data_IF_781543494789
#
_entry.id   IF_781543494789
#
_cell.length_a   1.000
_cell.length_b   1.000
_cell.length_c   1.000
_cell.angle_alpha   90.00
_cell.angle_beta   90.00
_cell.angle_gamma   90.00
#
_symmetry.space_group_name_H-M   'P 1'
#
loop_
_entity.id
_entity.type
_entity.pdbx_description
1 polymer ?
#
# COMPACT_ATOMS: atom_id res chain seq x y z
N UNK A 1 22.63 27.85 -6.67
CA UNK A 1 22.71 27.43 -5.18
C UNK A 1 21.71 28.25 -4.40
N UNK A 2 20.66 28.08 -3.91
CA UNK A 2 19.85 28.94 -2.83
C UNK A 2 20.66 28.97 -1.93
N UNK A 3 20.70 29.81 -0.98
CA UNK A 3 21.48 29.82 0.81
C UNK A 3 20.69 28.87 1.44
N UNK A 4 21.25 27.90 2.13
CA UNK A 4 20.56 27.39 3.42
C UNK A 4 19.36 28.07 4.28
N UNK A 5 19.94 29.55 4.46
CA UNK A 5 18.71 30.38 4.98
C UNK A 5 17.12 30.45 3.65
N UNK A 6 17.75 30.47 2.26
CA UNK A 6 16.51 30.10 1.46
C UNK A 6 15.68 29.43 1.68
N UNK A 7 16.29 27.96 1.62
CA UNK A 7 15.89 26.66 1.57
C UNK A 7 14.99 26.39 2.80
N UNK A 8 15.11 27.12 3.72
CA UNK A 8 14.26 27.06 5.09
C UNK A 8 13.57 27.57 4.74
N UNK A 9 13.57 29.05 4.42
CA UNK A 9 12.43 30.05 4.11
C UNK A 9 11.62 29.63 3.49
N UNK A 10 11.63 28.36 2.57
CA UNK A 10 11.18 27.97 1.32
C UNK A 10 10.15 26.68 1.87
N UNK A 11 10.79 25.77 2.73
CA UNK A 11 10.34 24.81 3.65
C UNK A 11 9.48 24.86 4.71
N UNK A 12 9.26 26.71 5.30
CA UNK A 12 8.87 26.48 6.30
C UNK A 12 7.55 26.38 6.81
N UNK A 13 6.34 26.33 5.83
CA UNK A 13 5.36 26.12 5.55
C UNK A 13 4.99 24.21 5.72
N UNK A 14 6.07 23.55 5.73
CA UNK A 14 5.74 22.17 6.06
C UNK A 14 5.96 21.47 7.11
N UNK A 15 4.90 20.58 7.32
CA UNK A 15 4.35 20.30 8.41
C UNK A 15 5.51 19.27 9.02
N UNK A 16 6.37 18.98 10.55
CA UNK A 16 7.44 18.66 10.34
C UNK A 16 6.76 17.08 11.08
N UNK A 17 4.95 16.48 10.61
CA UNK A 17 5.14 15.43 10.59
C UNK A 17 5.27 14.66 9.06
N UNK A 18 6.03 15.60 8.27
CA UNK A 18 6.67 15.12 6.65
C UNK A 18 7.87 15.12 7.51
N UNK A 19 8.65 15.53 8.22
CA UNK A 19 9.89 15.02 8.53
C UNK A 19 10.86 13.83 8.35
N UNK A 20 11.95 13.55 8.16
CA UNK A 20 12.46 12.50 7.67
C UNK A 20 12.72 11.37 8.52
N UNK A 21 12.83 11.58 9.56
CA UNK A 21 12.05 9.95 10.88
C UNK A 21 10.78 10.12 10.70
N UNK A 22 10.31 11.04 10.69
CA UNK A 22 8.09 9.81 10.78
C UNK A 22 8.10 9.42 9.45
N UNK A 23 8.60 10.04 8.54
CA UNK A 23 8.40 9.12 7.09
C UNK A 23 9.35 8.05 7.00
N UNK A 24 10.54 7.95 6.98
CA UNK A 24 11.51 6.84 7.33
C UNK A 24 10.67 5.60 8.24
N UNK A 25 10.27 5.90 9.31
CA UNK A 25 9.74 5.00 10.33
C UNK A 25 8.39 4.44 10.08
N UNK A 26 7.30 5.40 9.08
CA UNK A 26 6.43 4.74 8.15
C UNK A 26 6.98 3.57 7.34
N UNK A 27 8.03 3.86 6.34
CA UNK A 27 8.48 3.09 5.09
C UNK A 27 9.16 1.43 6.32
N UNK A 28 9.51 2.02 7.54
CA UNK A 28 9.93 0.87 7.84
C UNK A 28 9.10 -0.17 8.59
N UNK A 29 8.01 0.71 8.87
CA UNK A 29 6.56 0.12 9.24
C UNK A 29 5.76 -0.79 7.85
N UNK A 30 5.78 0.26 6.83
CA UNK A 30 5.20 -0.70 5.79
C UNK A 30 5.94 -1.74 5.17
N UNK A 31 7.46 -1.84 5.22
CA UNK A 31 8.56 -2.54 4.98
C UNK A 31 8.14 -4.11 5.96
N UNK A 32 7.71 -3.75 7.42
CA UNK A 32 7.31 -4.67 8.30
C UNK A 32 6.23 -5.64 8.18
N UNK A 33 5.09 -5.25 7.60
CA UNK A 33 4.17 -5.27 7.42
C UNK A 33 4.20 -6.33 5.30
N UNK A 34 4.62 -5.85 5.13
CA UNK A 34 5.21 -6.64 3.75
C UNK A 34 6.10 -7.93 4.50
N UNK A 35 7.35 -7.92 4.97
CA UNK A 35 7.67 -8.68 5.64
C UNK A 35 6.34 -10.05 6.22
N UNK A 36 5.75 -9.11 7.37
CA UNK A 36 4.70 -10.04 8.23
C UNK A 36 4.24 -11.03 7.04
N UNK A 37 3.66 -10.00 5.91
CA UNK A 37 2.67 -11.23 5.02
C UNK A 37 3.60 -11.81 3.70
N UNK A 38 4.71 -11.96 3.63
CA UNK A 38 5.83 -12.73 2.59
C UNK A 38 6.22 -13.78 3.48
N UNK A 39 7.13 -13.58 4.85
CA UNK A 39 8.09 -13.91 5.50
C UNK A 39 7.49 -15.27 6.45
N UNK A 40 6.58 -14.63 7.12
CA UNK A 40 6.05 -15.37 8.44
C UNK A 40 4.78 -16.21 7.88
N UNK A 41 4.73 -17.11 8.29
CA UNK A 41 3.63 -18.41 7.55
C UNK A 41 2.64 -18.50 8.68
N UNK A 42 2.60 -18.17 9.41
CA UNK A 42 1.54 -18.22 10.62
C UNK A 42 0.76 -16.69 10.44
N UNK A 43 1.47 -15.72 10.26
CA UNK A 43 0.85 -14.28 10.21
C UNK A 43 0.19 -14.38 8.61
N UNK A 44 0.62 -14.86 7.58
CA UNK A 44 0.49 -15.03 6.05
C UNK A 44 -1.17 -15.88 6.39
N UNK A 45 -1.64 -16.87 7.13
CA UNK A 45 -2.82 -17.78 7.33
C UNK A 45 -4.23 -16.73 7.85
N UNK A 46 -3.37 -15.83 8.58
CA UNK A 46 -4.58 -14.89 9.68
C UNK A 46 -4.73 -13.95 8.50
N UNK A 47 -6.38 -13.20 8.43
CA UNK A 47 -7.04 -12.41 7.96
C UNK A 47 -7.11 -11.28 8.93
N UNK A 48 -6.07 -11.15 9.91
CA UNK A 48 -5.98 -10.31 10.97
C UNK A 48 -5.72 -8.63 10.82
N UNK A 49 -6.03 -7.69 10.99
CA UNK A 49 -6.29 -6.34 11.08
C UNK A 49 -5.20 -6.51 12.22
N UNK A 50 -3.40 -6.08 11.75
CA UNK A 50 -2.67 -5.73 12.62
C UNK A 50 -2.57 -4.26 12.88
N UNK A 51 -1.79 -4.44 14.76
CA UNK A 51 -1.58 -2.67 14.83
C UNK A 51 -0.20 -2.14 13.53
N UNK A 52 0.69 -2.84 13.15
CA UNK A 52 1.74 -2.19 12.11
C UNK A 52 0.67 -2.13 10.63
N UNK A 53 -0.19 -2.83 10.77
CA UNK A 53 -0.78 -2.63 9.03
C UNK A 53 -1.71 -1.22 9.31
N UNK A 54 -2.36 -1.21 10.65
CA UNK A 54 -3.56 0.37 10.75
C UNK A 54 -2.83 1.58 10.67
N UNK A 55 -1.29 1.17 11.26
CA UNK A 55 0.06 2.55 11.27
C UNK A 55 0.51 2.48 9.98
N UNK A 56 1.20 1.54 9.26
CA UNK A 56 0.59 1.92 7.79
C UNK A 56 0.66 2.59 6.98
N UNK A 57 -1.30 2.48 7.44
CA UNK A 57 -2.48 3.17 6.55
C UNK A 57 -3.30 4.31 6.97
N UNK A 58 -2.32 4.68 8.39
CA UNK A 58 -2.90 5.90 9.03
C UNK A 58 -2.17 6.96 8.47
N UNK A 59 -0.93 6.79 7.85
CA UNK A 59 0.27 8.06 7.29
C UNK A 59 -0.28 8.48 6.06
N UNK A 60 -1.03 7.85 4.98
CA UNK A 60 -0.96 8.22 3.92
C UNK A 60 -2.87 8.56 3.69
N UNK A 61 -3.66 8.24 5.03
CA UNK A 61 -5.13 8.23 5.11
C UNK A 61 -5.08 9.87 5.59
N UNK A 62 -4.36 10.23 6.64
CA UNK A 62 -3.52 11.58 7.36
C UNK A 62 -3.61 12.26 6.03
N UNK A 63 -2.41 12.50 5.29
CA UNK A 63 -1.82 12.43 4.45
C UNK A 63 -2.57 13.38 3.21
N UNK A 64 -3.07 12.38 2.83
CA UNK A 64 -4.53 12.51 1.96
C UNK A 64 -5.65 13.68 2.45
N UNK A 65 -6.04 13.62 3.57
CA UNK A 65 -6.78 14.58 4.27
C UNK A 65 -5.88 15.93 4.47
N UNK A 66 -4.84 15.91 4.78
CA UNK A 66 -3.94 16.81 4.91
C UNK A 66 -4.12 17.91 3.64
N UNK A 67 -3.72 17.06 2.10
CA UNK A 67 -3.53 17.29 0.86
C UNK A 67 -5.04 17.86 0.73
N UNK A 68 -6.21 17.46 1.11
CA UNK A 68 -7.34 17.76 0.69
C UNK A 68 -7.83 19.57 1.69
N UNK A 69 -7.50 19.63 2.47
CA UNK A 69 -7.77 20.47 3.08
C UNK A 69 -6.55 21.67 2.65
N UNK A 70 -5.02 21.64 2.25
CA UNK A 70 -5.00 22.42 1.50
C UNK A 70 -5.13 22.93 0.05
N UNK A 71 -5.70 21.78 -0.38
CA UNK A 71 -5.57 22.16 -1.87
C UNK A 71 -7.83 23.02 -2.02
N UNK A 72 -8.35 22.79 -0.64
CA UNK A 72 -10.08 23.08 -1.16
C UNK A 72 -10.42 23.77 0.19
N UNK A 73 -9.48 24.27 1.05
CA UNK A 73 -9.65 25.08 1.99
C UNK A 73 -8.99 26.49 1.57
N UNK A 74 -9.82 27.44 0.87
CA UNK A 74 -9.81 28.77 0.59
C UNK A 74 -9.56 29.79 1.80
N UNK A 75 -9.98 29.41 2.75
CA UNK A 75 -9.57 30.22 4.22
C UNK A 75 -8.05 30.04 4.65
N UNK A 76 -7.26 28.74 4.11
CA UNK A 76 -6.16 28.42 4.42
C UNK A 76 -5.04 29.63 3.71
N UNK A 77 -5.57 29.06 2.36
CA UNK A 77 -4.63 30.15 1.02
C UNK A 77 -4.89 31.71 1.00
N UNK A 78 -6.24 32.02 1.60
CA UNK A 78 -6.61 33.72 2.02
C UNK A 78 -6.04 34.16 3.05
N UNK A 79 -6.22 33.15 4.14
CA UNK A 79 -5.59 34.46 5.56
C UNK A 79 -3.91 33.96 5.65
N UNK A 80 -3.23 33.34 4.56
CA UNK A 80 -1.46 33.75 5.14
C UNK A 80 -1.37 35.14 3.58
N UNK A 81 -1.95 34.73 2.76
CA UNK A 81 -2.10 35.71 1.98
C UNK A 81 -2.93 37.09 1.93
N UNK A 82 -2.35 37.80 2.93
CA UNK A 82 -3.07 39.39 3.68
C UNK A 82 -2.76 39.75 2.22
N UNK A 83 -3.61 40.26 1.08
CA UNK A 83 -4.40 40.95 0.10
C UNK A 83 -5.36 40.82 -0.40
N UNK A 84 -6.01 41.68 -1.22
CA UNK A 84 -7.09 41.94 -1.87
C UNK A 84 -6.48 40.93 -3.30
N UNK A 85 -6.79 39.93 -3.43
CA UNK A 85 -6.40 39.52 -5.14
C UNK A 85 -7.17 37.88 -5.67
N UNK A 86 -7.97 38.42 -6.57
CA UNK A 86 -8.55 37.14 -7.81
C UNK A 86 -8.16 35.61 -7.26
N UNK A 87 -9.30 35.05 -6.90
CA UNK A 87 -9.16 33.48 -6.43
C UNK A 87 -8.03 32.71 -7.32
N UNK A 88 -7.42 32.69 -6.44
CA UNK A 88 -5.38 31.94 -6.37
C UNK A 88 -6.12 30.65 -6.74
N UNK A 89 -6.22 29.99 -8.52
CA UNK A 89 -6.43 28.85 -8.95
C UNK A 89 -4.73 28.27 -8.85
N UNK A 90 -5.76 26.58 -8.46
CA UNK A 90 -4.47 25.68 -8.19
C UNK A 90 -3.40 25.75 -9.58
N UNK A 91 -3.75 26.42 -10.37
CA UNK A 91 -2.26 26.65 -11.67
C UNK A 91 -1.85 27.47 -11.42
N UNK A 92 -2.36 28.64 -10.84
CA UNK A 92 -1.25 29.68 -10.34
C UNK A 92 -0.20 29.47 -8.86
N UNK A 93 -0.73 28.81 -7.97
CA UNK A 93 -0.22 27.82 -7.10
C UNK A 93 1.41 26.92 -7.41
N UNK A 94 1.25 26.03 -8.81
CA UNK A 94 2.60 25.74 -8.93
C UNK A 94 3.34 26.32 -9.53
N UNK A 95 2.96 27.31 -10.52
CA UNK A 95 3.22 28.49 -11.59
C UNK A 95 3.84 29.58 -11.60
N UNK A 96 3.47 30.41 -10.40
CA UNK A 96 4.05 31.56 -9.58
C UNK A 96 5.31 31.06 -9.43
N UNK A 97 6.06 32.59 -9.78
CA UNK A 97 7.45 32.68 -9.27
C UNK A 97 7.30 33.38 -7.24
N UNK A 98 6.20 33.49 -6.86
CA UNK A 98 6.09 34.56 -5.82
C UNK A 98 6.77 33.59 -4.91
N UNK A 99 7.37 33.72 -3.40
CA UNK A 99 7.81 33.45 -2.42
C UNK A 99 6.86 32.72 -1.61
N UNK A 100 5.71 33.22 -1.12
CA UNK A 100 4.51 32.50 -1.24
C UNK A 100 4.11 31.56 -1.65
N UNK A 101 3.48 31.92 -2.77
CA UNK A 101 2.78 30.31 -3.41
C UNK A 101 4.01 29.33 -3.39
N UNK A 102 5.39 29.57 -3.71
CA UNK A 102 6.71 28.30 -3.59
C UNK A 102 6.32 27.31 -2.11
N UNK A 103 6.45 28.31 -1.16
CA UNK A 103 6.14 27.99 0.12
C UNK A 103 5.04 26.98 0.35
N UNK A 104 3.84 27.47 -0.02
CA UNK A 104 2.80 26.87 -0.11
C UNK A 104 2.61 25.54 -1.07
N UNK A 105 3.31 25.20 -2.24
CA UNK A 105 3.29 24.31 -3.07
C UNK A 105 4.26 23.50 -2.76
N UNK A 106 5.49 23.75 -1.75
CA UNK A 106 6.03 23.46 -0.81
C UNK A 106 5.90 22.29 0.37
N UNK A 107 4.20 23.20 1.02
CA UNK A 107 3.72 22.23 2.29
C UNK A 107 2.80 21.46 1.22
N UNK A 108 1.91 21.71 0.33
CA UNK A 108 0.96 20.55 -0.55
C UNK A 108 1.77 19.58 -0.95
N UNK A 109 2.76 19.60 -1.68
CA UNK A 109 4.34 18.90 -1.90
C UNK A 109 4.53 17.45 -1.11
N UNK A 110 4.63 18.03 0.33
CA UNK A 110 4.73 16.92 1.14
C UNK A 110 3.84 15.65 1.29
N UNK A 111 2.79 16.06 2.02
CA UNK A 111 1.57 15.04 2.10
C UNK A 111 1.13 14.29 0.57
N UNK A 112 1.55 15.30 -0.64
CA UNK A 112 1.59 14.44 -1.48
C UNK A 112 2.33 13.48 -2.20
N UNK A 113 3.68 13.51 -2.13
CA UNK A 113 4.69 12.41 -2.02
C UNK A 113 4.49 11.31 -1.10
N UNK A 114 3.90 11.08 0.12
CA UNK A 114 3.25 10.39 0.86
C UNK A 114 2.56 9.68 0.26
N UNK A 115 1.25 10.70 -0.31
CA UNK A 115 0.12 9.37 -1.30
C UNK A 115 0.56 8.67 -2.24
N UNK A 116 1.50 9.68 -2.99
CA UNK A 116 1.93 8.88 -4.33
C UNK A 116 2.89 7.73 -4.05
N UNK A 117 3.67 7.89 -3.02
CA UNK A 117 4.51 6.61 -2.52
C UNK A 117 3.87 5.73 -2.12
N UNK A 118 2.78 5.59 -0.74
CA UNK A 118 1.41 4.59 -0.87
C UNK A 118 1.21 4.04 -1.58
N UNK A 119 0.15 4.86 -2.85
CA UNK A 119 -0.77 4.64 -3.82
C UNK A 119 0.02 3.31 -4.78
N UNK A 120 1.25 3.32 -4.61
CA UNK A 120 2.07 2.45 -6.01
C UNK A 120 2.88 1.43 -4.93
N UNK A 121 2.57 1.01 -3.88
CA UNK A 121 3.00 0.36 -2.59
C UNK A 121 1.62 -0.37 -2.20
N UNK A 122 0.50 0.45 -2.21
CA UNK A 122 -0.75 -0.41 -1.76
C UNK A 122 -1.32 -1.52 -3.07
N UNK A 123 -0.93 -1.02 -4.14
CA UNK A 123 -0.86 -2.48 -5.21
C UNK A 123 -0.10 -3.46 -5.30
N UNK A 124 1.21 -2.96 -4.78
CA UNK A 124 1.75 -4.24 -4.37
C UNK A 124 1.37 -5.25 -2.57
N UNK A 125 0.65 -4.51 -1.85
CA UNK A 125 -0.33 -4.85 -0.83
C UNK A 125 -1.39 -5.85 -0.79
N UNK A 126 -1.94 -4.80 -2.18
CA UNK A 126 -3.31 -5.60 -2.52
C UNK A 126 -2.68 -7.38 -3.00
N UNK A 127 -1.94 -7.08 -4.00
CA UNK A 127 -0.93 -8.77 -4.71
C UNK A 127 -0.97 -9.45 -3.53
N UNK A 128 -0.24 -9.29 -2.65
CA UNK A 128 0.14 -10.12 -1.70
C UNK A 128 -1.01 -10.49 -0.90
N UNK A 129 -2.08 -9.48 -0.56
CA UNK A 129 -2.78 -10.17 0.29
C UNK A 129 -3.93 -10.71 -0.16
N UNK A 130 -4.42 -10.55 -1.56
CA UNK A 130 -4.81 -11.57 -2.55
C UNK A 130 -4.20 -12.70 -2.76
N UNK A 131 -3.02 -12.92 -3.12
CA UNK A 131 -2.22 -13.83 -3.21
C UNK A 131 -2.45 -14.98 -1.64
N UNK A 132 -2.51 -14.23 -0.78
CA UNK A 132 -2.55 -15.23 0.41
C UNK A 132 -4.35 -15.58 1.20
N UNK A 133 -5.00 -15.01 -0.11
CA UNK A 133 -6.90 -15.07 0.23
C UNK A 133 -7.52 -14.36 1.47
N UNK A 134 -6.55 -13.41 1.51
CA UNK A 134 -6.94 -12.13 2.69
C UNK A 134 -7.54 -11.38 2.35
N UNK A 135 -8.87 -10.84 2.16
CA UNK A 135 -9.70 -10.33 1.51
C UNK A 135 -9.81 -8.95 2.22
N UNK A 136 -10.06 -8.73 3.63
CA UNK A 136 -9.92 -7.92 4.25
C UNK A 136 -8.61 -6.57 4.29
N UNK A 137 -7.69 -7.51 4.49
CA UNK A 137 -6.05 -6.67 4.16
C UNK A 137 -6.22 -6.58 2.55
N UNK A 138 -6.91 -6.83 1.63
CA UNK A 138 -6.74 -6.82 0.70
C UNK A 138 -7.54 -5.18 0.27
N UNK A 139 -8.89 -5.34 0.64
CA UNK A 139 -9.55 -4.09 0.36
C UNK A 139 -9.35 -3.23 1.28
N UNK A 140 -8.97 -2.87 2.71
CA UNK A 140 -8.44 -1.93 3.32
C UNK A 140 -6.97 -1.03 2.84
N UNK A 141 -6.29 -2.30 2.25
CA UNK A 141 -4.96 -1.53 1.43
C UNK A 141 -5.36 -0.83 -0.16
N UNK A 142 -6.01 -1.31 -0.40
CA UNK A 142 -6.89 -0.62 -1.75
C UNK A 142 -7.74 0.79 -1.27
N UNK A 143 -8.79 0.61 -0.46
CA UNK A 143 -9.46 1.72 0.17
C UNK A 143 -8.24 2.86 0.60
N UNK A 144 -7.45 2.78 1.23
CA UNK A 144 -6.43 3.87 1.35
C UNK A 144 -5.57 4.32 0.28
N UNK A 145 -5.15 2.89 -0.81
CA UNK A 145 -4.68 3.25 -2.28
C UNK A 145 -5.94 4.30 -2.56
N UNK A 146 -6.72 4.05 -3.01
CA UNK A 146 -7.72 5.10 -3.81
C UNK A 146 -8.00 5.79 -2.99
N UNK A 147 -8.01 6.41 -1.81
CA UNK A 147 -7.95 7.70 -1.19
C UNK A 147 -6.81 8.32 -1.33
N UNK A 148 -5.38 8.14 -1.18
CA UNK A 148 -4.31 8.42 -1.38
C UNK A 148 -3.71 9.16 -3.20
N UNK A 149 -4.64 8.32 -3.75
CA UNK A 149 -4.53 8.09 -5.03
C UNK A 149 -5.71 9.42 -5.60
N UNK A 150 -6.47 9.53 -4.87
CA UNK A 150 -7.46 10.71 -5.61
C UNK A 150 -7.28 11.84 -5.15
N UNK A 151 -6.05 12.44 -4.23
CA UNK A 151 -5.29 13.79 -3.91
C UNK A 151 -4.62 14.14 -5.42
N UNK A 152 -3.54 12.84 -5.97
CA UNK A 152 -3.21 13.58 -7.23
C UNK A 152 -4.33 13.75 -8.54
N UNK A 153 -5.28 12.73 -8.58
CA UNK A 153 -6.38 13.62 -9.25
C UNK A 153 -7.31 14.73 -9.24
N UNK A 154 -7.28 14.84 -7.98
CA UNK A 154 -7.60 16.24 -7.93
C UNK A 154 -6.87 17.52 -8.07
N UNK A 155 -5.72 17.21 -7.76
CA UNK A 155 -4.80 18.42 -8.39
C UNK A 155 -4.65 18.05 -10.20
N UNK A 156 -4.70 16.67 -10.53
CA UNK A 156 -4.63 16.76 -12.39
C UNK A 156 -5.83 17.44 -13.08
N UNK A 157 -6.80 17.50 -12.30
CA UNK A 157 -8.27 17.97 -12.69
C UNK A 157 -7.98 19.59 -12.32
N UNK A 158 -7.59 19.67 -11.42
CA UNK A 158 -7.20 21.35 -11.12
C UNK A 158 -5.94 22.59 -11.83
N UNK A 159 -5.26 21.23 -12.44
CA UNK A 159 -4.19 21.80 -13.04
C UNK A 159 -3.73 20.97 -14.54
N UNK A 160 -4.72 20.92 -15.17
CA UNK A 160 -5.18 20.05 -16.43
C UNK A 160 -4.41 20.57 -17.58
N UNK A 161 -4.17 22.14 -17.76
CA UNK A 161 -3.51 22.45 -18.37
C UNK A 161 -2.04 23.51 -18.65
N UNK A 162 -1.32 22.75 -17.24
CA UNK A 162 -0.13 23.31 -16.92
C UNK A 162 0.89 22.16 -17.38
N UNK A 163 1.65 22.35 -17.76
CA UNK A 163 2.88 21.42 -18.29
C UNK A 163 4.35 21.07 -17.28
N UNK A 164 4.65 19.87 -17.20
CA UNK A 164 5.44 19.18 -16.59
C UNK A 164 7.02 20.70 -16.07
N UNK A 165 7.04 20.87 -17.30
CA UNK A 165 8.58 21.94 -17.29
C UNK A 165 8.30 23.22 -16.93
N UNK A 166 7.25 23.59 -16.50
CA UNK A 166 6.41 25.22 -16.04
C UNK A 166 6.23 25.17 -14.06
N UNK A 167 6.28 23.81 -13.56
CA UNK A 167 6.05 23.64 -12.43
C UNK A 167 7.10 24.04 -10.92
N UNK A 168 6.45 24.61 -10.02
CA UNK A 168 7.31 24.56 -9.21
C UNK A 168 7.50 23.59 -8.39
N UNK A 169 7.50 22.26 -8.58
CA UNK A 169 7.77 20.79 -7.66
C UNK A 169 9.33 20.63 -8.22
N UNK A 170 9.24 19.59 -6.65
CA UNK A 170 11.07 19.66 -6.77
C UNK A 170 11.39 18.10 -7.51
N UNK A 171 10.14 17.63 -8.17
CA UNK A 171 10.43 16.38 -9.03
C UNK A 171 9.21 16.32 -9.93
N UNK A 172 8.92 15.72 -11.00
CA UNK A 172 7.10 14.94 -11.38
C UNK A 172 6.71 14.66 -10.71
N UNK A 173 5.31 14.52 -10.75
CA UNK A 173 4.35 13.57 -10.22
C UNK A 173 3.68 13.12 -11.08
N UNK A 174 3.22 12.12 -10.38
CA UNK A 174 2.02 10.85 -11.41
C UNK A 174 0.94 11.77 -12.47
N UNK A 175 0.35 12.98 -11.83
CA UNK A 175 -0.42 13.98 -12.23
C UNK A 175 0.23 14.83 -13.76
N UNK A 176 1.37 14.59 -13.24
CA UNK A 176 1.94 15.58 -14.53
C UNK A 176 2.02 14.85 -16.19
N UNK A 177 1.64 13.41 -15.69
CA UNK A 177 1.68 12.63 -17.21
C UNK A 177 0.27 11.88 -17.14
N UNK A 178 -0.59 12.63 -18.42
CA UNK A 178 -1.90 11.84 -18.34
C UNK A 178 -1.47 10.45 -18.38
N UNK A 179 -0.77 9.96 -19.39
CA UNK A 179 -0.50 8.58 -19.66
C UNK A 179 -0.17 7.63 -18.30
N UNK A 180 0.31 8.43 -17.49
CA UNK A 180 0.47 7.24 -16.37
C UNK A 180 -0.52 7.33 -15.73
N UNK A 181 -1.46 8.43 -15.50
CA UNK A 181 -2.45 8.76 -14.63
C UNK A 181 -3.43 7.51 -15.52
N UNK A 182 -3.93 7.61 -16.64
CA UNK A 182 -4.52 6.89 -17.37
C UNK A 182 -4.82 5.24 -17.10
N UNK A 183 -3.24 5.04 -16.96
CA UNK A 183 -2.99 3.54 -16.84
C UNK A 183 -3.31 3.17 -15.61
N UNK A 184 -2.75 4.07 -14.88
CA UNK A 184 -2.76 3.87 -13.16
C UNK A 184 -4.48 3.91 -12.56
N UNK A 185 -5.28 4.48 -13.25
CA UNK A 185 -6.63 5.02 -13.07
C UNK A 185 -6.95 3.68 -13.50
N UNK A 186 -7.39 3.19 -15.08
CA UNK A 186 -7.33 2.15 -15.40
C UNK A 186 -7.17 0.73 -14.34
N UNK A 187 -6.10 0.32 -13.73
CA UNK A 187 -5.82 -0.57 -13.07
C UNK A 187 -6.44 -0.22 -11.86
N UNK A 188 -6.53 0.40 -11.03
CA UNK A 188 -7.30 0.70 -9.79
C UNK A 188 -8.60 0.62 -10.00
N UNK A 189 -9.14 0.83 -11.08
CA UNK A 189 -10.51 0.94 -11.61
C UNK A 189 -10.75 -0.44 -11.34
N UNK A 190 -10.08 -1.16 -12.73
CA UNK A 190 -10.16 -2.70 -12.31
C UNK A 190 -9.89 -3.80 -11.30
N UNK A 191 -9.24 -3.03 -10.54
CA UNK A 191 -9.35 -4.26 -9.08
C UNK A 191 -10.48 -3.58 -7.93
N UNK A 192 -10.56 -2.86 -8.15
CA UNK A 192 -12.09 -2.34 -8.05
C UNK A 192 -12.77 -3.06 -8.01
N UNK A 193 -13.50 -2.91 -9.61
CA UNK A 193 -14.61 -3.96 -10.05
C UNK A 193 -14.43 -5.54 -9.53
N UNK A 194 -12.84 -5.83 -9.87
CA UNK A 194 -12.61 -7.41 -9.41
C UNK A 194 -13.40 -7.23 -7.90
N UNK A 195 -12.89 -6.68 -6.59
CA UNK A 195 -13.63 -6.61 -5.64
C UNK A 195 -14.68 -6.98 -5.17
N UNK A 196 -15.15 -5.53 -6.19
CA UNK A 196 -16.90 -5.83 -6.08
C UNK A 196 -17.62 -7.00 -6.66
N UNK A 197 -17.01 -7.41 -7.93
CA UNK A 197 -17.66 -8.57 -8.06
C UNK A 197 -17.58 -9.80 -7.16
N UNK A 198 -16.33 -9.95 -6.57
CA UNK A 198 -16.08 -10.83 -5.22
C UNK A 198 -17.14 -10.84 -4.40
N UNK A 199 -17.14 -9.62 -4.05
CA UNK A 199 -17.95 -9.22 -2.84
C UNK A 199 -19.41 -9.39 -3.13
N UNK A 200 -19.77 -9.16 -4.32
CA UNK A 200 -21.43 -9.75 -4.66
C UNK A 200 -21.75 -10.99 -4.67
N UNK A 201 -20.61 -11.73 -5.29
CA UNK A 201 -20.68 -13.53 -5.36
C UNK A 201 -20.72 -14.22 -3.59
N UNK A 202 -19.95 -13.64 -2.79
CA UNK A 202 -19.73 -13.98 -1.46
C UNK A 202 -21.06 -13.23 -1.12
N UNK A 203 -21.82 -12.33 -1.07
CA UNK A 203 -23.09 -11.76 -0.72
C UNK A 203 -24.35 -13.12 -1.02
N UNK A 204 -24.42 -12.83 -2.28
CA UNK A 204 -25.53 -13.88 -3.34
C UNK A 204 -25.15 -15.37 -2.12
N UNK A 205 -24.09 -16.04 -2.02
CA UNK A 205 -23.79 -17.18 -1.46
C UNK A 205 -24.57 -16.99 0.43
N UNK A 206 -24.18 -16.09 0.90
CA UNK A 206 -24.53 -16.14 1.92
C UNK A 206 -26.08 -16.22 2.41
N UNK A 207 -26.71 -15.37 1.08
CA UNK A 207 -28.23 -15.17 1.21
C UNK A 207 -28.94 -16.68 0.85
N UNK A 208 -28.16 -17.41 -0.19
CA UNK A 208 -28.76 -18.61 -1.07
C UNK A 208 -28.53 -19.85 0.61
N UNK A 209 -27.53 -19.12 1.04
CA UNK A 209 -27.24 -20.41 2.59
C UNK A 209 -28.45 -20.15 3.48
N UNK A 210 -28.57 -18.95 3.71
CA UNK A 210 -30.27 -18.84 4.50
C UNK A 210 -31.48 -19.09 4.14
N UNK A 211 -31.74 -19.26 2.76
CA UNK A 211 -32.79 -19.57 2.56
C UNK A 211 -33.62 -20.74 2.28
N UNK A 212 -32.22 -21.85 2.55
CA UNK A 212 -32.24 -23.43 2.53
C UNK A 212 -32.67 -24.23 3.80
N UNK A 213 -33.54 -23.37 4.29
CA UNK A 213 -34.19 -24.19 5.63
C UNK A 213 -36.02 -24.67 5.78
N UNK A 214 -35.76 -25.39 4.91
CA UNK A 214 -37.56 -25.78 4.74
C UNK A 214 -37.26 -27.11 3.78
N UNK A 215 -37.77 -28.30 4.89
CA UNK A 215 -38.40 -29.45 4.41
C UNK A 215 -37.11 -30.17 3.48
N UNK A 216 -35.88 -31.32 3.26
CA UNK A 216 -34.85 -31.43 1.90
C UNK A 216 -34.71 -32.98 2.79
N UNK A 217 -35.07 -34.13 2.18
CA UNK A 217 -35.12 -35.46 2.36
C UNK A 217 -33.54 -35.55 2.45
N UNK A 218 -32.91 -36.57 3.30
CA UNK A 218 -32.15 -37.04 3.45
C UNK A 218 -30.93 -37.24 2.20
N UNK A 219 -31.48 -37.86 0.67
CA UNK A 219 -30.37 -37.69 -0.62
C UNK A 219 -30.42 -36.36 -0.94
N UNK A 220 -31.65 -35.78 -1.28
CA UNK A 220 -32.06 -34.18 -1.36
C UNK A 220 -30.70 -33.38 -0.86
N UNK A 221 -30.54 -33.62 0.82
CA UNK A 221 -29.14 -32.93 1.27
C UNK A 221 -28.04 -33.53 0.68
N UNK A 222 -27.47 -34.66 0.26
CA UNK A 222 -26.09 -35.27 -0.14
C UNK A 222 -26.20 -34.02 -1.37
N UNK A 223 -27.30 -34.16 -2.33
CA UNK A 223 -27.16 -33.62 -3.84
C UNK A 223 -26.82 -32.12 -3.57
N UNK A 224 -27.51 -31.48 -2.49
CA UNK A 224 -27.25 -29.84 -2.20
C UNK A 224 -25.94 -29.98 -1.73
N UNK A 225 -25.33 -31.06 -0.65
CA UNK A 225 -24.08 -30.70 -0.51
C UNK A 225 -23.04 -30.71 -1.73
N UNK A 226 -22.98 -31.72 -2.19
CA UNK A 226 -22.37 -32.01 -3.35
C UNK A 226 -21.82 -30.27 -4.46
N UNK A 227 -23.54 -30.02 -4.45
CA UNK A 227 -23.69 -29.28 -5.25
C UNK A 227 -23.26 -27.91 -4.92
N UNK A 228 -23.32 -27.61 -3.24
CA UNK A 228 -22.72 -26.73 -2.37
C UNK A 228 -21.34 -26.45 -2.54
N UNK A 229 -20.72 -27.63 -2.60
CA UNK A 229 -18.78 -28.23 -2.29
C UNK A 229 -18.59 -27.40 -3.74
N UNK A 230 -19.45 -28.19 -4.69
CA UNK A 230 -18.90 -27.90 -6.19
C UNK A 230 -19.01 -26.36 -6.78
N UNK A 231 -19.80 -25.43 -6.29
CA UNK A 231 -20.11 -23.96 -6.39
C UNK A 231 -19.28 -23.28 -5.76
N UNK A 232 -18.91 -23.85 -4.21
CA UNK A 232 -17.81 -23.18 -3.10
C UNK A 232 -15.80 -23.24 -3.85
N UNK A 233 -15.65 -24.52 -4.65
CA UNK A 233 -14.87 -24.61 -5.95
C UNK A 233 -14.72 -24.07 -6.90
N UNK A 234 -15.86 -23.75 -6.89
CA UNK A 234 -15.96 -22.67 -7.89
C UNK A 234 -15.90 -21.19 -8.12
N UNK A 235 -16.45 -20.21 -7.12
CA UNK A 235 -16.03 -19.49 -6.39
C UNK A 235 -14.56 -18.92 -5.92
N UNK A 236 -14.10 -20.23 -5.53
CA UNK A 236 -12.96 -19.97 -5.15
C UNK A 236 -11.61 -20.05 -6.15
N UNK A 237 -12.32 -20.86 -7.06
CA UNK A 237 -11.18 -20.57 -8.77
C UNK A 237 -11.24 -19.47 -9.17
N UNK A 238 -12.84 -18.96 -9.19
CA UNK A 238 -13.03 -18.08 -10.21
C UNK A 238 -12.03 -16.75 -9.14
N UNK A 239 -12.04 -16.46 -7.94
CA UNK A 239 -11.05 -15.41 -6.97
C UNK A 239 -9.94 -15.47 -7.25
N UNK A 240 -9.10 -16.88 -7.39
CA UNK A 240 -8.18 -16.81 -7.47
C UNK A 240 -7.90 -16.39 -8.86
N UNK A 241 -8.67 -16.74 -9.94
CA UNK A 241 -8.61 -16.58 -11.42
C UNK A 241 -8.40 -14.57 -11.60
N UNK A 242 -9.55 -14.07 -11.19
CA UNK A 242 -9.98 -12.87 -10.85
C UNK A 242 -8.77 -11.98 -10.43
N UNK A 243 -8.23 -12.40 -9.04
CA UNK A 243 -7.41 -12.32 -8.28
C UNK A 243 -5.89 -11.62 -8.48
N UNK A 244 -5.34 -12.83 -8.54
CA UNK A 244 -4.48 -13.48 -8.51
C UNK A 244 -3.36 -12.89 -10.00
N UNK A 245 -4.24 -13.15 -11.26
CA UNK A 245 -3.77 -13.49 -12.25
C UNK A 245 -3.23 -11.56 -12.63
N UNK A 246 -4.37 -10.73 -12.28
CA UNK A 246 -4.06 -9.37 -12.74
C UNK A 246 -3.27 -8.15 -11.40
N UNK A 247 -3.26 -9.21 -10.29
CA UNK A 247 -1.85 -8.70 -9.47
C UNK A 247 -0.64 -9.00 -9.58
N UNK A 248 -0.61 -10.53 -10.06
CA UNK A 248 0.95 -10.63 -10.08
C UNK A 248 1.82 -9.71 -11.67
N UNK A 249 0.78 -9.18 -12.66
CA UNK A 249 1.34 -8.55 -13.78
C UNK A 249 1.40 -7.57 -13.82
N UNK A 250 0.25 -6.75 -13.11
CA UNK A 250 -0.24 -5.38 -12.92
C UNK A 250 0.85 -4.29 -11.92
N UNK A 251 0.50 -5.54 -10.85
CA UNK A 251 1.11 -4.32 -9.50
C UNK A 251 2.55 -4.60 -9.87
N UNK A 252 3.65 -5.18 -10.34
CA UNK A 252 4.93 -5.11 -10.61
C UNK A 252 5.73 -3.91 -11.82
N UNK A 253 4.21 -3.75 -12.52
CA UNK A 253 4.40 -2.36 -13.52
C UNK A 253 3.81 -1.38 -13.04
N UNK A 254 2.93 -1.21 -12.19
CA UNK A 254 2.34 -0.30 -11.60
C UNK A 254 3.69 0.13 -10.19
N UNK A 255 4.38 -0.62 -9.57
CA UNK A 255 5.24 0.19 -8.77
C UNK A 255 6.41 -0.03 -9.67
N UNK A 256 7.06 -0.41 -10.81
CA UNK A 256 7.92 0.08 -11.46
C UNK A 256 7.66 1.90 -12.03
N UNK A 257 6.59 1.94 -12.43
CA UNK A 257 6.22 3.16 -13.12
C UNK A 257 6.07 4.17 -12.39
N UNK A 258 5.65 3.92 -10.90
CA UNK A 258 5.82 5.07 -9.88
C UNK A 258 6.95 5.56 -9.36
N UNK A 259 7.98 3.88 -9.40
CA UNK A 259 9.66 4.47 -9.15
C UNK A 259 10.25 4.92 -10.38
N UNK A 260 9.61 4.85 -11.35
CA UNK A 260 10.56 5.11 -13.06
C UNK A 260 10.17 6.92 -12.71
N UNK A 261 9.15 7.18 -12.76
CA UNK A 261 7.73 8.69 -12.41
C UNK A 261 9.29 9.11 -11.84
N UNK A 262 9.13 8.55 -10.76
CA UNK A 262 9.59 9.22 -9.14
C UNK A 262 10.86 9.75 -9.05
N UNK A 263 11.53 8.79 -9.61
CA UNK A 263 13.45 9.04 -9.91
C UNK A 263 13.82 10.13 -10.75
N UNK A 264 12.50 10.68 -11.41
CA UNK A 264 12.60 11.60 -12.39
C UNK A 264 13.30 10.78 -14.33
N UNK A 265 13.28 9.82 -14.12
CA UNK A 265 13.63 8.69 -15.45
C UNK A 265 12.53 8.84 -16.36
N UNK A 266 11.26 9.52 -16.10
CA UNK A 266 10.29 9.65 -17.12
C UNK A 266 9.44 11.40 -17.57
N UNK A 267 10.50 12.16 -16.87
CA UNK A 267 10.20 13.60 -16.84
C UNK A 267 11.17 14.62 -16.21
N UNK A 268 11.43 15.84 -16.80
CA UNK A 268 12.07 16.56 -16.18
C UNK A 268 11.62 17.92 -15.41
N UNK A 269 11.53 18.25 -14.75
CA UNK A 269 10.89 19.31 -14.03
C UNK A 269 11.81 20.77 -14.17
N UNK A 270 11.59 21.87 -14.07
CA UNK A 270 12.33 23.49 -14.11
C UNK A 270 13.11 23.56 -12.82
N UNK A 271 13.00 23.03 -11.47
CA UNK A 271 13.40 23.13 -10.42
C UNK A 271 14.40 22.05 -9.98
N UNK A 272 15.54 22.48 -10.39
CA UNK A 272 17.07 21.35 -10.10
C UNK A 272 17.21 21.67 -8.69
N UNK A 273 16.78 20.88 -7.95
CA UNK A 273 17.46 20.74 -6.67
C UNK A 273 18.44 20.00 -6.46
N UNK A 274 19.36 19.94 -5.97
CA UNK A 274 20.66 19.03 -5.31
C UNK A 274 21.13 18.48 -6.69
N UNK A 275 22.48 17.93 -6.57
CA UNK A 275 22.89 16.90 -7.63
C UNK A 275 22.15 15.76 -7.76
N UNK A 276 22.52 15.28 -9.24
CA UNK A 276 21.18 14.79 -9.59
C UNK A 276 21.34 13.02 -9.27
N UNK A 277 22.38 12.72 -8.54
CA UNK A 277 22.84 11.32 -7.78
C UNK A 277 22.42 11.38 -6.19
N UNK A 278 21.93 12.86 -5.30
CA UNK A 278 21.44 12.31 -3.94
C UNK A 278 19.83 12.70 -4.01
N UNK A 279 19.78 13.61 -5.13
CA UNK A 279 18.04 13.79 -5.15
C UNK A 279 16.96 12.66 -5.68
N UNK A 280 18.17 11.48 -6.02
CA UNK A 280 17.25 10.05 -6.41
C UNK A 280 17.17 9.07 -5.56
N UNK A 281 17.97 9.35 -4.39
CA UNK A 281 18.10 8.27 -3.63
C UNK A 281 17.20 8.53 -2.49
N UNK A 282 16.77 9.96 -2.26
CA UNK A 282 15.77 10.41 -1.12
C UNK A 282 14.18 10.20 -1.70
N UNK A 283 13.93 9.40 -3.03
CA UNK A 283 12.74 9.82 -3.92
C UNK A 283 11.74 9.74 -2.96
N UNK A 284 11.09 8.96 -1.71
CA UNK A 284 10.37 8.60 -0.83
C UNK A 284 10.04 9.82 0.42
N UNK A 285 10.91 10.57 0.32
CA UNK A 285 11.07 11.11 1.48
C UNK A 285 10.58 13.02 0.68
N UNK A 286 9.69 13.58 1.68
CA UNK A 286 9.19 14.57 1.30
C UNK A 286 10.52 15.47 2.05
N UNK A 287 10.70 17.01 1.40
CA UNK A 287 11.23 17.82 1.82
C UNK A 287 11.01 18.55 2.93
N UNK A 288 11.72 18.75 3.99
CA UNK A 288 11.27 19.60 5.64
C UNK A 288 12.45 20.36 5.65
N UNK A 289 12.47 21.10 6.69
CA UNK A 289 13.44 21.71 7.82
C UNK A 289 14.05 20.90 8.91
N UNK A 290 13.48 20.08 9.08
CA UNK A 290 13.85 18.87 10.02
C UNK A 290 14.45 18.26 9.61
N UNK A 291 15.44 17.98 11.04
CA UNK A 291 16.69 16.64 10.46
C UNK A 291 16.30 15.88 11.14
N UNK A 292 17.35 14.73 11.23
CA UNK A 292 17.20 13.25 12.03
C UNK A 292 17.74 13.11 13.44
N UNK A 293 18.45 14.65 13.42
CA UNK A 293 19.04 15.03 14.49
C UNK A 293 18.08 15.59 16.11
N UNK A 294 17.03 15.91 15.30
CA UNK A 294 16.11 16.41 16.33
C UNK A 294 15.14 15.43 16.88
N UNK A 295 15.01 14.84 18.18
CA UNK A 295 14.33 14.48 19.27
C UNK A 295 13.31 13.79 18.53
N UNK A 296 12.14 14.32 18.16
CA UNK A 296 11.36 13.50 17.57
C UNK A 296 11.17 12.83 16.65
N UNK A 297 12.33 13.48 15.81
CA UNK A 297 12.25 12.86 14.74
C UNK A 297 13.47 10.88 14.35
N UNK A 298 14.09 11.18 15.22
CA UNK A 298 15.27 10.80 15.74
C UNK A 298 14.39 9.44 16.79
N UNK A 299 13.55 9.39 17.65
CA UNK A 299 12.88 8.83 18.38
C UNK A 299 11.55 7.76 17.55
N UNK A 300 11.03 8.54 16.44
CA UNK A 300 10.33 8.00 15.55
C UNK A 300 10.95 6.76 15.01
N UNK A 301 12.28 7.35 13.93
CA UNK A 301 12.96 6.41 13.82
C UNK A 301 13.70 5.51 14.16
N UNK A 302 13.53 5.45 15.33
CA UNK A 302 14.37 4.18 16.06
C UNK A 302 13.60 3.20 16.47
N UNK A 303 11.65 4.05 17.00
CA UNK A 303 10.54 3.38 16.75
C UNK A 303 10.16 2.09 15.22
N UNK A 304 10.53 2.80 14.23
CA UNK A 304 10.38 1.97 12.55
C UNK A 304 11.56 1.25 12.68
N UNK A 305 12.60 1.06 13.48
CA UNK A 305 13.77 0.07 13.06
C UNK A 305 13.35 -0.78 14.26
N UNK A 306 13.25 -0.70 15.39
CA UNK A 306 12.36 -1.63 16.23
C UNK A 306 11.16 -2.61 15.48
N UNK A 307 10.57 -1.46 15.00
CA UNK A 307 8.83 -2.63 14.57
C UNK A 307 9.49 -3.36 13.34
N UNK A 308 10.73 -3.34 12.42
CA UNK A 308 10.77 -3.89 11.14
C UNK A 308 11.97 -4.79 11.71
N UNK A 309 13.12 -5.07 13.10
CA UNK A 309 13.69 -6.05 13.52
C UNK A 309 12.88 -7.17 14.71
N UNK A 310 12.11 -6.54 14.98
CA UNK A 310 11.12 -7.57 15.73
C UNK A 310 9.81 -8.19 14.58
N UNK A 311 9.62 -7.66 13.35
CA UNK A 311 8.94 -8.31 12.63
C UNK A 311 9.79 -9.59 11.67
N UNK A 312 11.35 -9.19 11.27
CA UNK A 312 12.12 -10.00 10.48
C UNK A 312 12.40 -11.11 11.69
N UNK A 313 12.99 -11.03 13.01
CA UNK A 313 12.83 -11.86 13.88
C UNK A 313 12.05 -12.82 14.10
N UNK A 314 10.40 -12.42 14.47
CA UNK A 314 9.71 -13.36 14.88
C UNK A 314 9.44 -13.76 13.51
N UNK A 315 9.40 -13.32 11.79
CA UNK A 315 9.67 -14.23 10.78
C UNK A 315 10.50 -15.31 10.60
N UNK A 316 12.01 -15.05 11.43
CA UNK A 316 12.69 -15.98 11.09
C UNK A 316 12.91 -16.89 12.28
N UNK A 317 12.31 -17.02 12.98
CA UNK A 317 12.18 -17.43 15.00
C UNK A 317 10.42 -18.70 14.34
N UNK A 318 9.83 -18.20 13.94
CA UNK A 318 8.33 -18.86 13.41
C UNK A 318 9.40 -20.16 12.47
N UNK A 319 9.81 -19.54 11.33
CA UNK A 319 10.37 -20.59 10.02
C UNK A 319 11.72 -21.60 11.42
N UNK A 320 12.45 -21.05 11.87
CA UNK A 320 13.46 -21.90 12.80
C UNK A 320 12.41 -23.09 13.72
N UNK A 321 12.03 -22.72 14.14
CA UNK A 321 10.46 -23.35 14.99
C UNK A 321 9.81 -24.81 14.11
N UNK A 322 9.40 -24.27 12.52
CA UNK A 322 9.31 -25.22 11.87
C UNK A 322 9.60 -26.09 11.49
N UNK A 323 11.14 -25.68 11.33
CA UNK A 323 12.05 -26.43 10.60
C UNK A 323 12.59 -27.40 11.85
N UNK A 324 13.39 -27.07 13.14
CA UNK A 324 12.95 -28.15 14.39
C UNK A 324 11.75 -28.73 14.36
N UNK A 325 10.87 -28.71 14.44
CA UNK A 325 9.80 -29.81 14.95
C UNK A 325 9.57 -30.81 13.64
N UNK A 326 10.29 -30.41 12.05
CA UNK A 326 10.53 -30.97 10.98
C UNK A 326 11.36 -32.28 11.04
N UNK A 327 12.63 -31.25 11.89
CA UNK A 327 13.50 -32.58 12.06
C UNK A 327 13.30 -33.81 13.07
N UNK A 328 12.78 -33.10 14.58
CA UNK A 328 12.45 -34.04 15.25
C UNK A 328 11.54 -35.23 15.22
N UNK A 329 10.52 -34.45 14.54
CA UNK A 329 9.11 -35.45 13.44
C UNK A 329 9.67 -36.74 12.94
N UNK A 330 10.74 -36.46 11.86
CA UNK A 330 11.41 -37.44 11.18
C UNK A 330 12.83 -38.43 11.94
N UNK A 331 13.11 -37.85 12.78
CA UNK A 331 14.01 -38.91 13.73
C UNK A 331 13.04 -39.81 14.96
N UNK A 332 12.12 -39.28 15.10
CA UNK A 332 10.67 -39.83 15.57
C UNK A 332 10.49 -40.93 14.81
N UNK A 333 10.14 -40.78 13.63
CA UNK A 333 9.28 -41.89 12.77
C UNK A 333 11.30 -42.99 12.66
N UNK A 334 12.22 -42.55 12.24
CA UNK A 334 13.40 -43.41 12.04
C UNK A 334 13.46 -44.05 13.17
N UNK A 335 13.16 -44.00 14.32
CA UNK A 335 13.37 -44.45 15.55
C UNK A 335 12.43 -45.57 16.12
N UNK A 336 10.71 -45.35 15.30
CA UNK A 336 10.10 -46.23 15.25
C UNK A 336 9.80 -47.55 15.09
N UNK A 337 10.90 -47.71 13.69
CA UNK A 337 11.31 -48.83 12.46
C UNK A 337 10.06 -48.41 11.49
N UNK A 338 8.95 -47.74 12.22
CA UNK A 338 7.97 -47.38 10.56
C UNK A 338 8.99 -46.56 9.48
N UNK A 339 9.30 -47.01 8.38
CA UNK A 339 9.77 -46.47 7.38
C UNK A 339 8.89 -45.11 7.07
N UNK A 340 9.40 -43.91 6.82
CA UNK A 340 8.96 -42.77 6.66
C UNK A 340 7.53 -43.42 6.08
N UNK A 341 6.56 -42.55 7.48
CA UNK A 341 5.13 -43.22 6.96
C UNK A 341 4.23 -42.17 5.36
N UNK A 342 3.65 -42.55 5.51
CA UNK A 342 2.90 -41.45 3.98
C UNK A 342 2.13 -40.31 4.55
N UNK A 343 2.25 -40.20 6.72
CA UNK A 343 1.85 -38.77 7.14
C UNK A 343 2.64 -37.70 6.98
N UNK A 344 4.32 -38.19 6.80
CA UNK A 344 5.35 -37.65 6.88
C UNK A 344 5.54 -36.78 5.56
N UNK A 345 5.51 -37.96 4.81
CA UNK A 345 5.40 -37.30 2.80
C UNK A 345 4.38 -36.51 2.74
N UNK A 346 3.00 -36.68 3.16
CA UNK A 346 1.69 -35.45 3.21
C UNK A 346 2.46 -34.65 4.05
N UNK A 347 2.45 -34.61 5.17
CA UNK A 347 3.26 -33.00 6.09
C UNK A 347 4.23 -32.45 5.07
N UNK A 348 5.15 -32.99 4.45
CA UNK A 348 6.01 -32.19 3.45
C UNK A 348 5.09 -31.16 2.43
N UNK A 349 3.76 -31.82 1.85
CA UNK A 349 3.00 -30.78 0.94
C UNK A 349 2.23 -30.19 1.40
N UNK A 350 1.70 -28.94 0.71
CA UNK A 350 1.20 -28.53 1.02
C UNK A 350 -0.39 -28.37 0.63
N UNK A 351 -0.05 -29.77 -0.59
CA UNK A 351 -1.67 -30.37 -0.53
C UNK A 351 -1.81 -31.66 0.59
N UNK A 352 -0.75 -32.39 0.79
CA UNK A 352 -1.20 -33.25 2.27
C UNK A 352 -1.53 -32.58 3.29
N UNK A 353 -1.13 -31.18 3.77
CA UNK A 353 -1.52 -30.88 4.98
C UNK A 353 -3.23 -30.15 5.10
N UNK A 354 -3.73 -29.92 3.99
CA UNK A 354 -4.64 -29.84 3.89
C UNK A 354 -5.50 -30.94 3.98
N UNK A 355 -5.41 -31.92 3.26
CA UNK A 355 -5.80 -33.41 3.34
C UNK A 355 -5.86 -34.30 5.06
N UNK A 356 -4.76 -33.71 5.47
CA UNK A 356 -4.65 -33.95 7.30
C UNK A 356 -5.50 -33.83 7.94
N UNK A 357 -5.35 -32.15 7.68
CA UNK A 357 -6.22 -30.83 8.72
C UNK A 357 -7.80 -31.62 8.30
N UNK A 358 -8.14 -32.21 7.32
CA UNK A 358 -9.37 -32.54 6.75
C UNK A 358 -10.17 -34.07 7.01
N UNK A 359 -9.28 -34.69 7.97
CA UNK A 359 -8.97 -36.20 8.37
C UNK A 359 -9.22 -37.20 7.35
N UNK A 360 -8.66 -36.59 5.98
CA UNK A 360 -9.15 -37.66 4.83
C UNK A 360 -8.53 -38.48 4.82
N UNK A 361 -7.47 -39.03 5.26
CA UNK A 361 -6.28 -39.77 5.42
C UNK A 361 -6.27 -40.58 7.11
#
# INVERSE_FOLDING_TARGET
MSSPEQTNDTLSLVSSFYGPGNITCWLLTLASVLVTWTLNPKSRLQDAITLDFMAALAVPSVAAGHSFYLLFSPQSLNAELNEEASSVNSTTLFTSSSPKAIRYAAAVEAPLNVCETFSSVAMTMYAIAALNGRSRRASLAMAVGLLAFSTEISIFVQTADVREAITNLARPFLFNSVIAMTVILGVLAFFLVVILVIGLVIIDFRLRRLVVTEETTRKDVEEILNLKVANAQRVERLRMWLSIVPSTCLAPIALLISVLSGTGWIGETTYKAMEPGRARLFFFMPRSTETITELDQAVSLAIGILTLCFSLWDALRVRWQGDISRRGGIDEDLASGQGLTIGTVLATSVTGRELLERGIV
#
